data_IF_467499829993
#
_entry.id   IF_467499829993
#
_cell.length_a   1.000
_cell.length_b   1.000
_cell.length_c   1.000
_cell.angle_alpha   90.00
_cell.angle_beta   90.00
_cell.angle_gamma   90.00
#
_symmetry.space_group_name_H-M   'P 1'
#
loop_
_entity.id
_entity.type
_entity.pdbx_description
1 polymer ?
#
# COMPACT_ATOMS: atom_id res chain seq x y z
N UNK A 1 36.83 -32.77 -8.60
CA UNK A 1 35.07 -32.77 -9.27
C UNK A 1 35.16 -32.09 -8.24
N UNK A 2 34.01 -31.03 -7.81
CA UNK A 2 32.48 -31.57 -6.99
C UNK A 2 31.54 -30.33 -7.49
N UNK A 3 30.30 -31.32 -7.44
CA UNK A 3 29.09 -30.63 -7.86
C UNK A 3 28.00 -30.88 -6.42
N UNK A 4 27.96 -29.44 -5.80
CA UNK A 4 26.22 -29.35 -5.29
C UNK A 4 26.16 -28.10 -4.99
N UNK A 5 24.68 -28.13 -6.37
CA UNK A 5 23.54 -27.33 -5.98
C UNK A 5 23.26 -26.69 -5.46
N UNK A 6 22.98 -25.27 -6.28
CA UNK A 6 22.00 -23.70 -5.79
C UNK A 6 20.75 -24.57 -4.81
N UNK A 7 20.80 -23.78 -3.89
CA UNK A 7 19.40 -23.27 -2.85
C UNK A 7 19.47 -21.90 -2.50
N UNK A 8 19.02 -20.95 -2.72
CA UNK A 8 18.77 -19.50 -2.34
C UNK A 8 17.53 -19.96 -0.86
N UNK A 9 18.59 -20.10 0.43
CA UNK A 9 17.33 -20.29 1.57
C UNK A 9 16.80 -18.93 1.73
N UNK A 10 15.61 -18.60 0.84
CA UNK A 10 14.76 -17.77 1.54
C UNK A 10 14.71 -17.46 2.71
N UNK A 11 15.36 -16.61 3.28
CA UNK A 11 15.09 -16.03 5.06
C UNK A 11 15.62 -15.16 5.95
N UNK A 12 15.52 -14.44 4.98
CA UNK A 12 15.96 -12.99 5.48
C UNK A 12 15.75 -11.57 5.13
N UNK A 13 14.87 -11.30 4.26
CA UNK A 13 13.95 -10.20 3.90
C UNK A 13 12.93 -9.56 4.70
N UNK A 14 13.20 -9.62 5.80
CA UNK A 14 12.19 -8.74 6.58
C UNK A 14 12.92 -8.28 8.17
N UNK A 15 13.47 -6.96 6.65
CA UNK A 15 13.96 -5.83 8.21
C UNK A 15 15.31 -4.70 7.91
N UNK A 16 15.39 -4.79 6.59
CA UNK A 16 16.41 -3.56 5.39
C UNK A 16 15.35 -3.36 4.53
N UNK A 17 13.99 -2.98 4.88
CA UNK A 17 13.82 -1.83 3.69
C UNK A 17 13.45 -0.10 3.86
N UNK A 18 13.92 -0.04 5.73
CA UNK A 18 14.15 0.95 5.43
C UNK A 18 15.13 2.06 5.58
N UNK A 19 15.59 1.81 4.42
CA UNK A 19 17.18 2.94 4.32
C UNK A 19 17.31 2.89 2.82
N UNK A 20 16.11 3.35 2.15
CA UNK A 20 16.14 4.04 0.64
C UNK A 20 15.38 5.47 0.64
N UNK A 21 15.40 6.06 1.55
CA UNK A 21 14.68 7.82 1.11
C UNK A 21 13.59 7.58 1.26
N UNK A 22 12.84 6.41 0.49
CA UNK A 22 11.52 6.65 -0.63
C UNK A 22 10.25 6.50 1.13
N UNK A 23 10.08 8.32 1.20
CA UNK A 23 9.23 8.49 2.13
C UNK A 23 8.10 7.78 2.75
N UNK A 24 8.16 7.57 3.99
CA UNK A 24 7.17 6.26 4.79
C UNK A 24 5.71 7.12 4.88
N UNK A 25 5.02 7.01 4.40
CA UNK A 25 3.37 7.61 5.06
C UNK A 25 2.96 6.67 6.15
N UNK A 26 2.30 7.03 7.08
CA UNK A 26 2.09 5.90 8.26
C UNK A 26 0.38 6.34 8.18
N UNK A 27 -0.61 5.89 8.09
CA UNK A 27 -2.37 6.80 8.27
C UNK A 27 -3.30 5.82 8.82
N UNK A 28 -4.07 6.27 9.35
CA UNK A 28 -5.20 5.02 10.01
C UNK A 28 -5.84 4.86 8.36
N UNK A 29 -6.41 3.44 8.27
CA UNK A 29 -6.71 2.89 7.32
C UNK A 29 -8.34 3.62 7.20
N UNK A 30 -9.53 3.79 8.06
CA UNK A 30 -10.40 4.75 8.48
C UNK A 30 -10.50 6.18 7.71
N UNK A 31 -9.18 6.62 7.92
CA UNK A 31 -8.30 8.06 7.71
C UNK A 31 -9.04 8.53 5.75
N UNK A 32 -8.23 6.99 5.22
CA UNK A 32 -7.98 6.77 4.16
C UNK A 32 -9.30 6.73 3.24
N UNK A 33 -10.13 5.94 3.67
CA UNK A 33 -11.39 5.50 3.47
C UNK A 33 -11.91 6.91 3.13
N UNK A 34 -12.35 7.87 4.43
CA UNK A 34 -12.80 8.79 4.42
C UNK A 34 -11.95 9.93 3.59
N UNK A 35 -11.01 9.98 3.47
CA UNK A 35 -10.23 11.08 1.86
C UNK A 35 -10.61 10.61 0.44
N UNK A 36 -10.77 9.14 0.57
CA UNK A 36 -11.20 8.22 -0.98
C UNK A 36 -12.82 8.61 -1.24
N UNK A 37 -13.57 8.71 -0.07
CA UNK A 37 -14.94 8.74 -0.27
C UNK A 37 -15.04 10.11 -0.59
N UNK A 38 -14.70 11.25 -0.01
CA UNK A 38 -14.67 12.69 -0.29
C UNK A 38 -14.00 12.89 -1.58
N UNK A 39 -13.02 12.46 -2.19
CA UNK A 39 -12.53 12.65 -3.71
C UNK A 39 -13.23 12.38 -4.80
N UNK A 40 -14.58 11.37 -4.26
CA UNK A 40 -15.65 10.89 -5.08
C UNK A 40 -16.79 11.75 -5.08
N UNK A 41 -17.47 12.41 -3.86
CA UNK A 41 -17.71 13.24 -4.43
C UNK A 41 -17.24 14.53 -4.31
N UNK A 42 -16.24 15.11 -4.34
CA UNK A 42 -15.59 16.05 -4.72
C UNK A 42 -15.21 15.99 -6.10
N UNK A 43 -14.95 14.92 -6.70
CA UNK A 43 -14.42 14.60 -8.43
C UNK A 43 -12.92 14.73 -8.12
N UNK A 44 -11.94 14.47 -6.91
CA UNK A 44 -10.71 14.81 -6.69
C UNK A 44 -10.09 13.24 -6.85
N UNK A 45 -10.61 12.48 -6.99
CA UNK A 45 -10.46 10.87 -6.81
C UNK A 45 -8.83 10.75 -7.04
N UNK A 46 -8.70 10.83 -8.40
CA UNK A 46 -7.29 10.76 -9.95
C UNK A 46 -6.14 11.54 -8.74
N UNK A 47 -6.41 12.56 -7.87
CA UNK A 47 -5.83 13.32 -7.53
C UNK A 47 -5.32 12.99 -5.93
N UNK A 48 -6.15 12.67 -5.07
CA UNK A 48 -5.80 12.12 -3.94
C UNK A 48 -4.81 10.78 -4.09
N UNK A 49 -5.74 9.51 -4.79
CA UNK A 49 -5.15 8.37 -5.22
C UNK A 49 -3.60 8.52 -5.68
N UNK A 50 -3.30 9.47 -6.60
CA UNK A 50 -1.82 9.90 -6.75
C UNK A 50 -1.19 10.66 -5.59
N UNK A 51 -1.78 11.12 -4.48
CA UNK A 51 -1.02 11.66 -3.27
C UNK A 51 -0.82 10.53 -2.10
N UNK A 52 -1.66 9.38 -2.81
CA UNK A 52 -1.22 8.43 -1.44
C UNK A 52 -0.67 7.33 -2.24
N UNK A 53 -0.18 7.21 -3.73
CA UNK A 53 0.59 6.14 -4.34
C UNK A 53 1.56 6.79 -4.19
N UNK A 54 2.15 8.53 -4.15
CA UNK A 54 3.24 8.91 -4.29
C UNK A 54 4.80 8.12 -3.21
N UNK A 55 3.98 8.12 -2.16
CA UNK A 55 4.94 7.63 -0.92
C UNK A 55 5.51 6.21 -1.27
N UNK A 56 6.60 5.78 -1.16
CA UNK A 56 7.66 4.64 -1.08
C UNK A 56 7.16 3.13 -0.93
N UNK A 57 6.41 3.97 0.53
CA UNK A 57 5.52 2.72 1.73
C UNK A 57 4.55 3.01 2.38
N UNK A 58 2.96 2.89 2.05
CA UNK A 58 2.26 3.18 2.65
C UNK A 58 1.51 2.33 3.66
N UNK A 59 1.75 2.53 5.11
CA UNK A 59 0.99 1.61 6.02
C UNK A 59 0.23 2.01 6.92
N UNK A 60 -1.38 1.53 6.28
CA UNK A 60 -2.44 1.11 6.74
C UNK A 60 -2.73 0.60 8.26
N UNK A 61 -2.88 1.39 9.06
CA UNK A 61 -3.37 1.07 10.68
C UNK A 61 -4.60 0.64 10.60
N UNK A 62 -4.81 0.00 11.34
CA UNK A 62 -5.88 -0.22 11.65
C UNK A 62 -7.16 -1.49 10.59
N UNK A 63 -6.52 -1.58 9.91
CA UNK A 63 -7.03 -2.74 8.61
C UNK A 63 -7.80 -3.28 9.29
N UNK A 64 -9.11 -3.58 8.58
CA UNK A 64 -10.38 -4.96 9.19
C UNK A 64 -10.70 -4.94 10.81
N UNK A 65 -10.30 -3.45 11.48
CA UNK A 65 -10.77 -3.62 12.78
C UNK A 65 -12.31 -2.91 12.75
N UNK A 66 -12.42 -2.47 11.69
CA UNK A 66 -14.41 -2.38 11.55
C UNK A 66 -14.53 -3.16 10.14
N UNK A 67 -15.73 -3.91 10.25
CA UNK A 67 -16.24 -4.01 8.79
C UNK A 67 -16.56 -3.34 7.91
N UNK A 68 -15.52 -3.12 6.98
CA UNK A 68 -15.68 -2.75 5.56
C UNK A 68 -16.85 -2.45 4.52
N UNK A 69 -17.36 -1.39 3.98
CA UNK A 69 -18.20 -1.43 3.05
C UNK A 69 -17.70 -1.78 1.52
N UNK A 70 -18.75 -2.12 0.91
CA UNK A 70 -18.59 -2.51 -0.77
C UNK A 70 -17.50 -1.20 -0.77
N UNK A 71 -17.95 -0.41 -1.25
CA UNK A 71 -17.58 1.07 -1.77
C UNK A 71 -16.04 1.02 -1.28
N UNK A 72 -15.91 0.75 0.32
CA UNK A 72 -14.35 1.05 0.82
C UNK A 72 -13.75 0.17 0.43
N UNK A 73 -13.86 -1.32 0.05
CA UNK A 73 -13.41 -2.27 -0.23
C UNK A 73 -12.46 -2.14 -1.48
N UNK A 74 -13.65 -1.48 -2.71
CA UNK A 74 -13.11 -0.96 -3.96
C UNK A 74 -11.92 0.24 -4.31
N UNK A 75 -12.16 0.85 -3.33
CA UNK A 75 -11.67 1.99 -3.15
C UNK A 75 -9.89 1.27 -2.61
N UNK A 76 -10.29 0.37 -1.68
CA UNK A 76 -8.49 0.02 -1.02
C UNK A 76 -8.32 -0.92 -2.16
N UNK A 77 -9.19 -1.70 -3.13
CA UNK A 77 -8.75 -2.70 -3.92
C UNK A 77 -7.59 -1.65 -5.10
N UNK A 78 -8.51 -0.70 -5.74
CA UNK A 78 -8.07 0.36 -6.35
C UNK A 78 -6.18 0.80 -6.43
N UNK A 79 -6.73 1.42 -5.06
CA UNK A 79 -5.54 1.52 -4.38
C UNK A 79 -4.06 0.81 -4.44
N UNK A 80 -4.59 -0.28 -3.99
CA UNK A 80 -3.41 -1.29 -3.37
C UNK A 80 -2.91 -1.80 -5.69
N UNK A 81 -4.12 -1.45 -6.49
CA UNK A 81 -3.89 -2.26 -7.69
C UNK A 81 -3.05 -0.77 -8.57
N UNK A 82 -3.30 -0.30 -8.02
CA UNK A 82 -2.60 1.62 -8.62
C UNK A 82 -1.27 1.50 -7.75
N UNK A 83 -0.74 1.34 -7.21
CA UNK A 83 0.25 0.69 -6.06
C UNK A 83 1.31 -0.39 -6.99
N UNK A 84 0.60 -1.59 -6.86
CA UNK A 84 1.17 -2.42 -7.94
C UNK A 84 1.43 -2.48 -8.86
N UNK A 85 0.91 -1.90 -9.94
CA UNK A 85 1.56 -1.08 -11.13
C UNK A 85 2.17 -0.50 -11.01
N UNK A 86 3.40 0.05 -10.36
CA UNK A 86 4.25 1.23 -10.26
C UNK A 86 5.38 0.46 -9.81
N UNK A 87 5.46 -0.46 -9.18
CA UNK A 87 6.56 -1.56 -8.72
C UNK A 87 7.10 -2.54 -10.10
#
# INVERSE_FOLDING_TARGET
MPGRRRTPCWSHHSHVAIRQGAGIRFAKTSRILAELAGGHADRTWDKRIRELIRPGLLALDGFAMRRLTAPQADDLYELFSERRNRC
#
